data_IF_566121625138
#
_entry.id   IF_566121625138
#
_cell.length_a   1.000
_cell.length_b   1.000
_cell.length_c   1.000
_cell.angle_alpha   90.00
_cell.angle_beta   90.00
_cell.angle_gamma   90.00
#
_symmetry.space_group_name_H-M   'P 1'
#
loop_
_entity.id
_entity.type
_entity.pdbx_description
1 polymer ?
#
# COMPACT_ATOMS: atom_id res chain seq x y z
N UNK A 1 9.41 19.18 -22.43
CA UNK A 1 8.46 18.28 -21.71
C UNK A 1 7.79 17.43 -21.96
N UNK A 2 7.02 18.38 -22.98
CA UNK A 2 6.47 17.30 -23.82
C UNK A 2 7.24 16.06 -24.91
N UNK A 3 8.07 16.27 -25.11
CA UNK A 3 9.19 14.94 -25.65
C UNK A 3 9.41 14.16 -24.74
N UNK A 4 9.39 14.19 -23.08
CA UNK A 4 9.46 13.38 -22.48
C UNK A 4 8.33 12.30 -22.01
N UNK A 5 7.76 12.98 -21.89
CA UNK A 5 5.94 12.24 -21.94
C UNK A 5 5.63 11.03 -23.27
N UNK A 6 6.73 11.42 -24.58
CA UNK A 6 6.38 10.52 -25.49
C UNK A 6 7.12 9.35 -25.48
N UNK A 7 8.07 9.29 -23.99
CA UNK A 7 8.91 8.12 -23.34
C UNK A 7 7.74 7.14 -23.70
N UNK A 8 7.79 5.91 -23.73
CA UNK A 8 7.01 4.37 -23.30
C UNK A 8 6.96 4.16 -21.88
N UNK A 9 8.59 4.43 -21.37
CA UNK A 9 9.00 4.00 -19.98
C UNK A 9 8.26 5.28 -18.87
N UNK A 10 8.09 6.50 -19.50
CA UNK A 10 7.78 7.77 -18.81
C UNK A 10 5.82 7.37 -18.67
N UNK A 11 5.51 6.79 -19.63
CA UNK A 11 3.92 6.23 -20.12
C UNK A 11 3.67 5.83 -18.89
N UNK A 12 4.57 4.63 -19.10
CA UNK A 12 4.30 3.16 -17.48
C UNK A 12 4.21 4.01 -16.45
N UNK A 13 4.95 4.97 -16.01
CA UNK A 13 5.34 5.12 -15.33
C UNK A 13 4.52 6.09 -14.39
N UNK A 14 3.51 6.48 -15.24
CA UNK A 14 2.31 7.84 -15.16
C UNK A 14 1.20 6.67 -14.84
N UNK A 15 0.81 5.96 -15.87
CA UNK A 15 -0.03 4.70 -15.61
C UNK A 15 -0.05 3.69 -13.66
N UNK A 16 1.13 3.42 -13.84
CA UNK A 16 2.04 2.94 -12.34
C UNK A 16 1.33 3.84 -11.48
N UNK A 17 1.60 5.19 -11.51
CA UNK A 17 0.96 6.38 -10.57
C UNK A 17 0.05 6.28 -10.29
N UNK A 18 -1.18 6.04 -10.96
CA UNK A 18 -2.18 6.60 -11.27
C UNK A 18 -3.43 4.85 -10.76
N UNK A 19 -2.97 4.18 -11.06
CA UNK A 19 -3.14 2.49 -10.37
C UNK A 19 -2.62 2.85 -8.89
N UNK A 20 -1.40 3.09 -8.61
CA UNK A 20 -1.21 2.95 -7.26
C UNK A 20 -1.93 4.09 -6.44
N UNK A 21 -1.46 4.79 -6.89
CA UNK A 21 -2.82 6.32 -6.13
C UNK A 21 -4.51 6.04 -5.89
N UNK A 22 -4.86 4.96 -6.73
CA UNK A 22 -6.19 4.66 -6.64
C UNK A 22 -5.91 3.52 -5.23
N UNK A 23 -5.49 2.63 -5.53
CA UNK A 23 -5.15 2.00 -4.64
C UNK A 23 -4.93 1.96 -2.97
N UNK A 24 -3.47 3.00 -2.92
CA UNK A 24 -3.28 3.71 -1.88
C UNK A 24 -4.53 4.64 -1.04
N UNK A 25 -5.46 4.87 -2.28
CA UNK A 25 -6.71 6.00 -1.17
C UNK A 25 -7.83 5.21 -1.26
N UNK A 26 -8.09 4.11 -1.65
CA UNK A 26 -8.91 2.96 -0.94
C UNK A 26 -8.61 2.55 0.50
N UNK A 27 -7.33 2.03 0.02
CA UNK A 27 -7.03 0.65 1.36
C UNK A 27 -6.20 1.73 2.29
N UNK A 28 -5.68 2.30 2.04
CA UNK A 28 -4.92 3.32 3.00
C UNK A 28 -5.99 4.35 3.93
N UNK A 29 -7.17 4.63 3.01
CA UNK A 29 -8.39 4.73 4.16
C UNK A 29 -8.80 3.94 4.99
N UNK A 30 -8.98 2.68 4.73
CA UNK A 30 -9.30 1.61 5.41
C UNK A 30 -8.50 1.13 6.29
N UNK A 31 -7.32 1.53 6.20
CA UNK A 31 -6.39 0.86 7.14
C UNK A 31 -6.59 1.87 8.26
N UNK A 32 -6.13 3.11 7.83
CA UNK A 32 -6.45 4.57 8.88
C UNK A 32 -7.04 4.04 10.19
N UNK A 33 -8.74 3.99 9.02
CA UNK A 33 -10.26 4.32 10.24
C UNK A 33 -9.97 2.83 10.55
N UNK A 34 -9.55 1.66 10.15
CA UNK A 34 -9.78 0.76 11.39
C UNK A 34 -8.26 0.55 12.18
N UNK A 35 -7.41 1.07 12.35
CA UNK A 35 -5.97 1.31 12.94
C UNK A 35 -5.36 -0.13 12.64
N UNK A 36 -5.39 -0.99 11.24
CA UNK A 36 -4.31 -1.48 10.55
C UNK A 36 -2.88 -1.37 10.14
N UNK A 37 -2.29 -0.27 10.94
CA UNK A 37 -1.42 0.45 10.06
C UNK A 37 -0.02 -0.78 10.03
N UNK A 38 -0.48 -1.47 10.93
CA UNK A 38 0.85 -2.25 12.08
C UNK A 38 0.37 -3.78 10.73
N UNK A 39 -0.60 -4.24 10.87
CA UNK A 39 -1.08 -4.98 9.72
C UNK A 39 -0.49 -5.12 8.37
N UNK A 40 -0.60 -3.61 7.93
CA UNK A 40 0.09 -3.52 6.65
C UNK A 40 1.53 -3.69 6.43
N UNK A 41 2.02 -3.11 7.55
CA UNK A 41 3.33 -3.15 7.49
C UNK A 41 3.67 -4.51 7.33
N UNK A 42 3.20 -5.47 8.34
CA UNK A 42 3.26 -6.87 8.20
C UNK A 42 3.05 -7.60 6.44
N UNK A 43 2.20 -7.32 6.33
CA UNK A 43 1.87 -7.71 4.83
C UNK A 43 2.83 -7.32 4.04
N UNK A 44 3.18 -5.68 3.88
CA UNK A 44 4.38 -5.49 2.86
C UNK A 44 5.41 -6.40 3.28
N UNK A 45 5.81 -6.52 4.20
CA UNK A 45 7.31 -7.58 4.42
C UNK A 45 7.08 -8.58 4.14
N UNK A 46 5.84 -8.93 4.46
CA UNK A 46 5.70 -10.74 4.05
C UNK A 46 5.57 -11.41 2.66
N UNK A 47 4.89 -10.22 1.84
CA UNK A 47 4.93 -10.02 0.50
C UNK A 47 6.63 -10.56 -0.27
N UNK A 48 7.60 -9.90 0.40
CA UNK A 48 8.89 -9.85 0.10
C UNK A 48 9.53 -11.48 0.41
N UNK A 49 8.79 -12.54 1.04
CA UNK A 49 8.78 -14.04 0.88
C UNK A 49 8.46 -14.60 -1.36
N UNK A 50 7.35 -14.01 -0.79
CA UNK A 50 6.75 -14.19 -2.44
C UNK A 50 7.29 -13.56 -3.55
N UNK A 51 8.29 -12.51 -3.43
CA UNK A 51 9.34 -12.18 -4.46
C UNK A 51 10.27 -13.28 -4.68
N UNK A 52 10.96 -13.68 -3.51
CA UNK A 52 11.95 -14.68 -3.09
C UNK A 52 11.73 -15.57 -3.66
N UNK A 53 10.45 -16.10 -3.94
CA UNK A 53 9.76 -17.91 -4.38
C UNK A 53 9.54 -17.42 -5.78
N UNK A 54 8.70 -16.06 -6.75
CA UNK A 54 8.80 -16.15 -7.59
C UNK A 54 10.79 -16.25 -8.30
N UNK A 55 11.01 -15.73 -7.71
CA UNK A 55 12.88 -15.97 -8.56
C UNK A 55 13.10 -17.04 -8.44
N UNK A 56 13.09 -17.56 -7.33
CA UNK A 56 13.68 -19.22 -6.95
C UNK A 56 12.79 -20.38 -7.94
N UNK A 57 11.66 -20.05 -8.40
CA UNK A 57 11.25 -20.84 -9.35
C UNK A 57 10.82 -20.61 -11.05
N UNK A 58 11.70 -19.03 -10.99
CA UNK A 58 11.12 -18.31 -12.33
C UNK A 58 10.13 -18.12 -12.47
N UNK A 59 9.23 -17.99 -12.33
CA UNK A 59 7.53 -17.73 -11.87
C UNK A 59 7.58 -16.10 -12.28
N UNK A 60 6.56 -15.76 -12.60
CA UNK A 60 5.83 -13.93 -13.09
C UNK A 60 6.10 -13.72 -11.84
N UNK A 61 6.65 -12.65 -11.48
CA UNK A 61 6.96 -12.22 -10.23
C UNK A 61 5.80 -11.56 -9.24
N UNK A 62 5.19 -10.53 -10.31
CA UNK A 62 4.14 -10.06 -9.64
C UNK A 62 2.46 -10.91 -9.18
N UNK A 63 2.22 -11.85 -10.50
CA UNK A 63 1.18 -13.06 -9.91
C UNK A 63 1.96 -14.08 -8.63
N UNK A 64 2.97 -14.37 -8.80
CA UNK A 64 3.47 -15.31 -7.63
C UNK A 64 3.87 -14.63 -6.63
N UNK A 65 4.05 -13.22 -6.15
CA UNK A 65 4.04 -12.63 -5.29
C UNK A 65 2.64 -11.95 -4.67
N UNK A 66 1.42 -12.07 -5.50
CA UNK A 66 0.04 -11.75 -5.28
C UNK A 66 -0.28 -12.84 -4.75
N UNK A 67 -0.12 -14.36 -5.23
CA UNK A 67 -0.47 -15.67 -4.49
C UNK A 67 0.10 -16.42 -3.10
N UNK A 68 1.05 -15.37 -3.02
CA UNK A 68 1.90 -15.80 -1.74
C UNK A 68 1.27 -14.48 -1.08
N UNK A 69 1.08 -13.65 -0.73
CA UNK A 69 0.84 -12.26 -0.06
C UNK A 69 -0.12 -12.63 0.47
N UNK A 70 -1.81 -12.89 -0.72
CA UNK A 70 -3.00 -13.09 0.07
C UNK A 70 -2.70 -14.82 0.70
N UNK A 71 -2.44 -15.68 0.56
CA UNK A 71 -1.85 -16.91 1.42
C UNK A 71 -1.58 -16.24 3.10
N UNK A 72 -0.72 -15.61 2.89
CA UNK A 72 -0.14 -14.50 4.36
C UNK A 72 -0.90 -13.54 4.89
N UNK A 73 -2.11 -13.29 4.11
CA UNK A 73 -2.77 -12.25 4.41
C UNK A 73 -4.31 -13.41 5.19
N UNK A 74 -4.41 -14.80 4.40
CA UNK A 74 -5.84 -15.56 5.13
C UNK A 74 -5.13 -16.13 6.51
N UNK A 75 -3.85 -16.06 6.52
CA UNK A 75 -3.45 -17.05 7.92
C UNK A 75 -3.50 -15.89 8.70
N UNK A 76 -2.87 -14.43 8.84
CA UNK A 76 -3.18 -13.94 9.27
C UNK A 76 -4.10 -13.07 9.83
N UNK A 77 -4.92 -13.25 9.10
CA UNK A 77 -6.71 -13.26 9.39
C UNK A 77 -7.36 -13.74 10.16
N UNK A 78 -7.46 -15.55 9.99
CA UNK A 78 -8.04 -16.23 10.58
C UNK A 78 -7.00 -16.87 12.49
N UNK A 79 -5.38 -16.13 12.61
CA UNK A 79 -5.17 -15.90 13.63
C UNK A 79 -5.28 -14.91 14.59
N UNK A 80 -5.63 -13.23 13.85
CA UNK A 80 -6.00 -12.29 14.30
C UNK A 80 -7.31 -12.11 14.99
N UNK A 81 -8.09 -12.86 13.96
CA UNK A 81 -9.33 -13.06 14.51
C UNK A 81 -9.88 -13.38 15.75
N UNK A 82 -9.13 -14.53 15.98
CA UNK A 82 -9.01 -15.41 17.59
C UNK A 82 -8.84 -14.71 18.44
N UNK A 83 -7.59 -13.61 18.48
CA UNK A 83 -7.00 -13.06 19.45
C UNK A 83 -6.49 -12.17 19.05
N UNK A 84 -7.60 -11.05 19.00
CA UNK A 84 -7.11 -9.18 19.23
C UNK A 84 -5.59 -9.08 19.98
N UNK A 85 -5.33 -9.26 20.79
CA UNK A 85 -4.74 -9.10 21.27
C UNK A 85 -3.09 -9.30 21.46
N UNK A 86 -3.20 -10.52 20.85
CA UNK A 86 -1.88 -11.17 20.06
C UNK A 86 -1.60 -10.68 19.05
N UNK A 87 -2.05 -9.74 18.37
CA UNK A 87 -2.14 -9.83 16.98
C UNK A 87 -0.93 -8.80 16.69
N UNK A 88 -0.29 -8.35 17.25
CA UNK A 88 1.36 -7.67 17.48
C UNK A 88 2.48 -9.03 16.99
N UNK A 89 2.11 -9.51 17.94
CA UNK A 89 3.15 -11.04 17.85
C UNK A 89 2.97 -11.72 16.45
N UNK A 90 2.00 -12.33 15.93
CA UNK A 90 1.30 -12.78 14.73
C UNK A 90 1.93 -11.92 13.28
N UNK A 91 1.22 -10.62 13.73
CA UNK A 91 2.27 -9.60 12.85
C UNK A 91 4.03 -9.82 12.53
N UNK A 92 4.74 -9.57 13.16
CA UNK A 92 6.02 -9.44 14.08
C UNK A 92 6.53 -10.98 13.21
N UNK A 93 5.83 -11.96 13.84
CA UNK A 93 6.74 -13.37 13.38
C UNK A 93 6.08 -13.79 12.08
N UNK A 94 4.96 -13.03 10.83
CA UNK A 94 5.00 -13.22 9.94
C UNK A 94 6.02 -12.49 8.51
N UNK A 95 6.39 -11.37 9.27
CA UNK A 95 6.72 -10.10 9.08
C UNK A 95 8.27 -10.93 8.62
N UNK A 96 8.94 -11.35 10.31
CA UNK A 96 10.23 -11.79 9.83
C UNK A 96 10.21 -13.77 9.14
N UNK A 97 9.31 -14.36 9.31
CA UNK A 97 9.20 -15.48 8.37
C UNK A 97 8.85 -15.07 6.86
N UNK A 98 8.39 -14.09 6.38
CA UNK A 98 8.51 -14.10 5.11
C UNK A 98 9.93 -13.06 4.54
N UNK A 99 9.90 -12.36 5.11
CA UNK A 99 11.18 -11.50 4.88
C UNK A 99 12.46 -13.13 4.88
N UNK A 100 12.82 -13.89 5.23
CA UNK A 100 13.38 -15.05 6.14
C UNK A 100 13.99 -15.37 5.37
N UNK A 101 12.36 -16.22 4.53
CA UNK A 101 12.00 -16.94 3.72
C UNK A 101 12.36 -16.65 2.23
N UNK A 102 12.12 -14.99 1.89
CA UNK A 102 12.49 -14.29 0.64
C UNK A 102 13.88 -14.05 0.43
N UNK A 103 14.57 -14.00 1.55
CA UNK A 103 16.20 -13.67 1.27
C UNK A 103 16.77 -15.39 0.87
N UNK A 104 16.52 -16.37 2.05
CA UNK A 104 16.57 -17.88 1.77
C UNK A 104 16.20 -18.19 0.16
N UNK A 105 15.67 -18.01 -0.33
CA UNK A 105 14.52 -18.21 -1.96
C UNK A 105 15.90 -17.84 -3.08
N UNK A 106 16.38 -16.18 -2.49
CA UNK A 106 17.41 -15.62 -3.21
C UNK A 106 18.17 -15.90 -3.61
N UNK A 107 19.00 -16.22 -2.20
CA UNK A 107 20.54 -16.95 -2.25
C UNK A 107 20.48 -18.45 -2.63
N UNK A 108 19.26 -19.61 -2.92
CA UNK A 108 19.47 -20.74 -3.41
C UNK A 108 19.43 -20.30 -4.61
N UNK A 109 19.14 -19.24 -5.32
CA UNK A 109 18.80 -18.99 -6.91
C UNK A 109 20.25 -19.14 -7.24
N UNK A 110 20.78 -20.37 -8.56
CA UNK A 110 22.02 -19.91 -8.87
C UNK A 110 22.43 -19.23 -9.98
N UNK A 111 23.67 -18.40 -10.24
CA UNK A 111 23.71 -17.20 -10.98
C UNK A 111 23.03 -16.20 -11.12
N UNK A 112 22.09 -15.91 -9.93
CA UNK A 112 21.29 -14.72 -9.64
C UNK A 112 21.65 -13.79 -8.58
N UNK A 113 22.71 -12.85 -9.16
CA UNK A 113 22.70 -11.84 -8.11
C UNK A 113 21.67 -10.80 -8.33
N UNK A 114 20.77 -11.00 -7.80
CA UNK A 114 19.65 -10.55 -7.31
C UNK A 114 19.91 -8.66 -7.27
N UNK A 115 19.98 -7.84 -7.52
CA UNK A 115 19.91 -6.42 -6.55
C UNK A 115 18.53 -6.55 -5.79
N UNK A 116 18.65 -6.73 -4.93
CA UNK A 116 17.55 -6.81 -3.78
C UNK A 116 17.39 -5.56 -3.62
N UNK A 117 17.84 -4.35 -3.66
CA UNK A 117 17.84 -2.67 -3.50
C UNK A 117 16.76 -2.28 -4.27
N UNK A 118 16.74 -3.11 -5.96
CA UNK A 118 15.49 -2.60 -6.20
C UNK A 118 13.92 -2.96 -6.23
N UNK A 119 14.05 -4.14 -5.43
CA UNK A 119 12.65 -4.48 -5.01
C UNK A 119 12.63 -3.96 -3.51
N UNK A 120 13.22 -3.31 -2.61
CA UNK A 120 13.27 -2.79 -1.09
C UNK A 120 13.08 -1.43 -1.63
N UNK A 121 13.52 -0.47 -2.47
CA UNK A 121 13.51 0.61 -3.03
C UNK A 121 12.28 0.79 -4.04
N UNK A 122 12.10 -0.39 -4.59
CA UNK A 122 11.21 -0.19 -6.07
C UNK A 122 11.90 1.03 -7.22
N UNK A 123 10.96 0.91 -8.25
CA UNK A 123 11.84 1.25 -9.52
C UNK A 123 10.86 1.91 -10.49
N UNK A 124 10.37 2.73 -10.05
CA UNK A 124 8.93 3.10 -10.92
C UNK A 124 8.97 3.47 -12.37
N UNK A 125 10.35 3.41 -13.05
CA UNK A 125 10.74 3.64 -14.54
C UNK A 125 10.80 2.35 -14.65
N UNK A 126 10.93 1.68 -14.57
CA UNK A 126 11.65 -0.24 -15.02
C UNK A 126 10.37 -0.82 -14.92
N UNK A 127 9.06 -0.64 -14.95
CA UNK A 127 7.34 -1.56 -14.61
C UNK A 127 7.57 -1.43 -16.37
N UNK A 128 7.77 -3.30 -16.48
CA UNK A 128 7.36 -3.78 -17.75
C UNK A 128 5.48 -3.77 -18.02
N UNK A 129 5.42 -3.06 -19.04
CA UNK A 129 3.93 -3.19 -19.71
C UNK A 129 2.87 -4.85 -19.34
N UNK A 130 3.89 -6.14 -19.09
CA UNK A 130 3.07 -7.30 -18.22
C UNK A 130 2.58 -7.07 -16.82
N UNK A 131 3.31 -6.29 -16.10
CA UNK A 131 3.05 -5.72 -14.75
C UNK A 131 1.83 -4.59 -14.49
N UNK A 132 1.78 -3.80 -15.52
CA UNK A 132 0.84 -3.11 -15.57
C UNK A 132 -0.58 -3.61 -15.66
N UNK A 133 -0.53 -4.19 -17.02
CA UNK A 133 -1.42 -5.41 -17.07
C UNK A 133 -2.24 -5.53 -15.98
N UNK A 134 -1.62 -6.14 -15.15
CA UNK A 134 -2.01 -7.15 -13.60
C UNK A 134 -2.43 -6.15 -12.53
N UNK A 135 -1.26 -4.65 -12.80
CA UNK A 135 -2.13 -3.75 -11.78
C UNK A 135 -3.91 -3.20 -12.17
N UNK A 136 -4.36 -3.11 -13.68
CA UNK A 136 -5.37 -2.81 -14.07
C UNK A 136 -6.06 -3.59 -12.88
N UNK A 137 -6.36 -4.79 -13.41
CA UNK A 137 -6.73 -5.99 -12.93
C UNK A 137 -7.16 -6.17 -11.63
N UNK A 138 -5.96 -6.02 -10.77
CA UNK A 138 -5.91 -5.78 -9.67
C UNK A 138 -6.84 -4.71 -8.80
N UNK A 139 -6.17 -3.47 -9.39
CA UNK A 139 -7.23 -2.34 -9.20
C UNK A 139 -8.73 -2.35 -9.71
N UNK A 140 -9.34 -2.66 -10.55
CA UNK A 140 -10.50 -3.02 -10.78
C UNK A 140 -11.14 -3.85 -9.58
N UNK A 141 -10.30 -4.73 -9.39
CA UNK A 141 -10.87 -6.10 -8.14
C UNK A 141 -11.06 -5.45 -6.81
N UNK A 142 -10.31 -4.54 -6.88
CA UNK A 142 -10.44 -3.67 -5.32
C UNK A 142 -11.44 -2.57 -5.43
N UNK A 143 -11.64 -2.41 -6.74
CA UNK A 143 -12.29 -0.98 -7.29
C UNK A 143 -14.42 -1.55 -6.83
N UNK A 144 -14.17 -2.50 -7.18
CA UNK A 144 -15.24 -3.53 -7.51
C UNK A 144 -15.74 -4.24 -6.08
N UNK A 145 -14.77 -4.52 -5.65
CA UNK A 145 -15.16 -5.08 -4.21
C UNK A 145 -15.58 -4.05 -2.87
N UNK A 146 -15.03 -3.10 -3.25
CA UNK A 146 -14.60 -1.94 -2.34
C UNK A 146 -16.12 -1.10 -2.31
N UNK A 147 -16.58 -0.67 -3.84
CA UNK A 147 -17.34 -0.05 -4.44
C UNK A 147 -19.25 -1.17 -4.38
N UNK A 148 -18.79 -2.26 -4.32
CA UNK A 148 -19.97 -3.21 -4.36
C UNK A 148 -20.16 -3.15 -2.85
N UNK A 149 -19.08 -3.59 -1.63
CA UNK A 149 -19.19 -4.15 -0.73
C UNK A 149 -19.44 -2.67 0.23
N UNK A 150 -19.16 -1.26 -0.18
CA UNK A 150 -19.27 0.07 0.32
C UNK A 150 -19.74 0.04 1.58
N UNK A 151 -21.21 -0.55 1.68
CA UNK A 151 -22.03 -0.30 2.84
C UNK A 151 -21.56 -1.23 4.43
N UNK A 152 -22.01 -2.39 3.76
CA UNK A 152 -20.78 -3.28 5.10
C UNK A 152 -19.75 -3.09 5.47
N UNK A 153 -18.77 -2.76 4.22
CA UNK A 153 -17.31 -1.92 4.59
C UNK A 153 -17.53 -1.00 5.75
N UNK A 154 -18.18 -0.04 5.78
CA UNK A 154 -18.64 1.11 6.29
C UNK A 154 -19.40 0.85 7.74
N UNK A 155 -20.21 0.15 8.13
CA UNK A 155 -20.73 -0.71 9.14
C UNK A 155 -19.76 -1.06 9.89
N UNK A 156 -18.86 -1.80 9.28
CA UNK A 156 -17.43 -3.02 9.84
C UNK A 156 -16.18 -1.76 10.40
N UNK A 157 -16.09 -0.81 9.48
CA UNK A 157 -14.91 -0.17 10.00
C UNK A 157 -15.43 1.04 11.44
N UNK A 158 -16.92 1.55 11.48
CA UNK A 158 -17.57 2.42 12.08
C UNK A 158 -17.79 1.96 13.61
N UNK A 159 -18.93 0.86 13.55
CA UNK A 159 -19.52 0.30 14.70
C UNK A 159 -19.49 -0.91 14.20
N UNK A 160 -18.67 -1.80 14.83
CA UNK A 160 -19.05 -3.30 14.80
C UNK A 160 -19.63 -4.17 15.59
N UNK A 161 -20.44 -3.50 16.19
CA UNK A 161 -21.79 -3.95 17.35
C UNK A 161 -22.96 -3.74 16.02
N UNK A 162 -23.51 -2.50 15.65
CA UNK A 162 -24.11 -2.15 14.65
C UNK A 162 -23.60 -3.03 13.43
N UNK A 163 -22.76 -3.62 12.87
CA UNK A 163 -22.63 -4.57 12.02
C UNK A 163 -23.64 -5.59 12.06
N UNK A 164 -23.00 -6.08 13.30
CA UNK A 164 -23.52 -7.53 13.66
C UNK A 164 -24.82 -7.69 13.97
N UNK A 165 -25.97 -6.27 14.19
CA UNK A 165 -27.19 -6.09 14.66
C UNK A 165 -28.11 -6.58 13.58
N UNK A 166 -27.01 -5.84 12.34
CA UNK A 166 -27.59 -5.86 10.70
C UNK A 166 -27.60 -6.72 9.85
N UNK A 167 -26.85 -7.91 10.40
CA UNK A 167 -26.77 -8.90 10.13
C UNK A 167 -25.64 -8.91 9.13
N UNK A 168 -25.31 -8.11 8.54
CA UNK A 168 -23.15 -8.14 7.84
C UNK A 168 -22.40 -9.58 8.35
N UNK A 169 -22.11 -10.23 7.45
CA UNK A 169 -21.19 -11.32 7.69
C UNK A 169 -20.22 -10.59 8.01
N UNK A 170 -19.93 -9.64 9.61
CA UNK A 170 -18.29 -9.60 10.18
C UNK A 170 -17.15 -10.51 10.17
N UNK A 171 -17.38 -11.65 9.75
CA UNK A 171 -16.61 -12.44 10.38
C UNK A 171 -15.99 -12.77 8.54
N UNK A 172 -16.23 -12.62 7.68
CA UNK A 172 -15.66 -12.83 6.02
C UNK A 172 -15.47 -11.09 5.58
N UNK A 173 -15.87 -10.45 6.18
CA UNK A 173 -15.64 -8.63 6.38
C UNK A 173 -13.57 -8.67 6.57
N UNK A 174 -13.58 -9.19 7.46
CA UNK A 174 -12.11 -8.72 8.26
C UNK A 174 -11.03 -9.35 7.22
N UNK A 175 -10.80 -10.60 7.07
CA UNK A 175 -10.80 -11.27 6.04
C UNK A 175 -10.57 -10.92 4.98
N UNK A 176 -11.39 -10.72 4.38
CA UNK A 176 -11.74 -9.83 3.35
C UNK A 176 -10.64 -9.13 3.20
N UNK A 177 -10.81 -7.75 3.97
CA UNK A 177 -9.96 -6.34 3.96
C UNK A 177 -8.89 -6.90 3.90
N UNK A 178 -7.92 -7.72 4.64
CA UNK A 178 -6.79 -8.02 4.62
C UNK A 178 -6.34 -8.70 3.31
N UNK A 179 -7.06 -9.28 2.82
CA UNK A 179 -6.94 -9.77 0.86
C UNK A 179 -6.86 -8.81 -0.11
N UNK A 180 -7.62 -7.75 0.31
CA UNK A 180 -7.84 -6.76 -0.61
C UNK A 180 -6.64 -5.64 -0.38
N UNK A 181 -5.88 -5.36 1.06
CA UNK A 181 -4.92 -4.76 1.66
C UNK A 181 -3.78 -5.92 0.91
N UNK A 182 -3.16 -6.96 1.10
CA UNK A 182 -2.48 -7.80 0.13
C UNK A 182 -2.30 -7.50 -1.07
N UNK A 183 -3.32 -7.38 -1.97
CA UNK A 183 -3.25 -6.88 -3.47
C UNK A 183 -2.95 -5.43 -3.54
N UNK A 184 -3.52 -4.82 -2.79
CA UNK A 184 -2.99 -3.12 -2.73
C UNK A 184 -1.48 -2.87 -2.53
N UNK A 185 -1.13 -3.80 -1.34
CA UNK A 185 0.82 -3.78 -1.42
C UNK A 185 0.88 -4.41 -2.27
N UNK A 186 0.64 -5.56 -2.95
CA UNK A 186 1.76 -6.04 -4.24
C UNK A 186 1.68 -4.85 -5.11
N UNK A 187 0.92 -4.17 -5.54
CA UNK A 187 0.80 -3.23 -6.65
C UNK A 187 1.87 -1.57 -6.06
N UNK A 188 1.88 -1.51 -4.78
CA UNK A 188 2.51 -0.65 -4.05
C UNK A 188 4.19 -1.02 -4.16
N UNK A 189 4.54 -2.32 -3.83
CA UNK A 189 5.75 -2.66 -4.11
C UNK A 189 6.32 -2.05 -5.06
N UNK A 190 5.57 -2.28 -6.22
CA UNK A 190 6.19 -2.38 -7.76
C UNK A 190 6.51 -0.51 -7.97
N UNK A 191 5.40 -0.36 -7.10
CA UNK A 191 5.74 1.73 -7.46
C UNK A 191 7.26 2.39 -6.17
N UNK A 192 7.03 1.77 -5.14
CA UNK A 192 8.22 2.42 -3.97
C UNK A 192 8.92 1.43 -3.50
N UNK A 193 8.97 -0.14 -3.97
CA UNK A 193 9.38 -0.83 -3.42
C UNK A 193 8.54 -1.20 -1.62
N UNK A 194 9.05 -1.94 -1.23
CA UNK A 194 8.58 -3.13 0.01
C UNK A 194 8.30 -1.80 1.37
N UNK A 195 9.80 -1.34 1.54
CA UNK A 195 10.29 -0.59 2.98
C UNK A 195 8.93 1.04 2.68
N UNK A 196 8.92 1.32 2.06
CA UNK A 196 8.21 2.56 1.31
C UNK A 196 6.55 2.87 1.24
N UNK A 197 6.41 1.29 0.92
CA UNK A 197 4.82 1.21 1.12
C UNK A 197 3.86 2.02 2.30
N UNK A 198 4.40 1.69 3.10
CA UNK A 198 3.38 1.58 4.13
C UNK A 198 3.81 3.58 4.19
N UNK A 199 4.11 4.65 4.05
CA UNK A 199 4.74 5.31 3.41
C UNK A 199 3.55 6.30 3.02
N UNK A 200 3.20 5.61 2.16
CA UNK A 200 2.00 6.05 1.04
C UNK A 200 0.77 5.51 1.35
N UNK A 201 0.33 4.32 1.96
CA UNK A 201 -1.05 3.77 2.37
C UNK A 201 -0.74 4.70 3.62
N UNK A 202 -0.44 5.22 4.32
CA UNK A 202 -0.67 6.09 5.59
C UNK A 202 -0.43 7.62 5.74
N UNK A 203 0.27 8.02 4.95
CA UNK A 203 0.21 9.29 5.36
C UNK A 203 -0.54 10.27 4.55
N UNK A 204 -1.14 9.92 3.35
CA UNK A 204 -2.50 10.59 2.40
C UNK A 204 -3.38 10.43 3.35
N UNK A 205 -4.25 8.93 3.98
CA UNK A 205 -5.42 9.36 4.45
C UNK A 205 -5.54 9.70 6.22
N UNK A 206 -4.17 10.17 6.67
CA UNK A 206 -3.93 10.28 8.00
C UNK A 206 -3.59 12.11 7.75
N UNK A 207 -3.90 12.10 6.46
CA UNK A 207 -3.49 13.80 6.63
C UNK A 207 -4.74 14.32 6.27
N UNK A 208 -5.81 13.66 5.91
CA UNK A 208 -7.05 14.06 5.56
C UNK A 208 -8.47 13.64 5.96
N UNK A 209 -7.57 12.41 7.61
CA UNK A 209 -9.22 11.77 8.23
C UNK A 209 -9.50 13.09 9.22
N UNK A 210 -8.75 13.50 9.70
CA UNK A 210 -9.54 14.68 10.15
C UNK A 210 -10.41 15.93 9.72
N UNK A 211 -10.77 15.99 8.33
CA UNK A 211 -11.28 17.20 7.56
C UNK A 211 -12.46 16.09 6.82
N UNK A 212 -12.02 14.93 6.77
CA UNK A 212 -13.02 14.29 5.89
C UNK A 212 -14.46 14.30 6.61
N UNK A 213 -15.87 14.52 5.70
CA UNK A 213 -17.10 14.14 6.39
C UNK A 213 -17.33 12.49 6.31
N UNK A 214 -16.93 12.17 5.46
CA UNK A 214 -17.24 10.59 4.99
C UNK A 214 -16.16 9.40 4.23
N UNK A 215 -16.10 8.17 4.28
CA UNK A 215 -15.07 7.40 4.07
C UNK A 215 -14.88 7.65 2.49
N UNK A 216 -16.02 8.17 1.80
CA UNK A 216 -16.06 8.36 0.20
C UNK A 216 -14.86 9.46 -0.24
N UNK A 217 -15.43 10.69 0.59
CA UNK A 217 -14.20 11.86 1.07
C UNK A 217 -12.75 11.41 1.36
N UNK A 218 -12.65 10.85 2.63
CA UNK A 218 -11.65 10.32 2.34
C UNK A 218 -10.79 9.56 1.41
N UNK A 219 -11.18 8.58 0.68
CA UNK A 219 -11.06 7.65 -0.14
C UNK A 219 -10.67 8.47 -1.16
N UNK A 220 -11.26 9.37 -1.49
CA UNK A 220 -10.91 10.11 -2.99
C UNK A 220 -9.81 11.22 -2.77
N UNK A 221 -9.63 11.94 -1.68
CA UNK A 221 -8.94 12.84 -1.32
C UNK A 221 -7.65 12.52 -1.02
N UNK A 222 -7.78 11.40 -0.29
CA UNK A 222 -6.59 10.31 -0.30
C UNK A 222 -5.94 10.16 -1.61
N UNK A 223 -6.63 9.80 -2.53
CA UNK A 223 -6.21 9.25 -4.06
C UNK A 223 -5.56 10.60 -4.68
N UNK A 224 -6.37 11.51 -4.57
CA UNK A 224 -5.77 12.70 -5.21
C UNK A 224 -4.52 13.03 -4.52
N UNK A 225 -4.19 13.21 -3.11
CA UNK A 225 -3.25 13.79 -2.79
C UNK A 225 -1.90 12.70 -3.06
N UNK A 226 -1.76 11.10 -2.56
CA UNK A 226 -1.39 10.33 -3.34
C UNK A 226 -0.63 10.75 -4.48
N UNK A 227 -1.38 10.72 -5.86
CA UNK A 227 -1.32 10.87 -6.49
C UNK A 227 -0.14 12.21 -6.94
N UNK A 228 -0.76 13.68 -6.38
CA UNK A 228 0.11 14.33 -5.94
C UNK A 228 1.58 14.64 -5.73
N UNK A 229 1.51 13.50 -4.66
CA UNK A 229 2.73 13.22 -3.68
C UNK A 229 4.10 12.27 -5.35
N UNK A 230 2.92 11.43 -5.29
CA UNK A 230 3.91 10.92 -6.68
C UNK A 230 4.70 11.69 -8.18
N UNK A 231 3.27 11.97 -8.15
CA UNK A 231 3.86 13.03 -9.65
C UNK A 231 4.95 14.20 -8.68
N UNK A 232 4.78 14.75 -7.83
CA UNK A 232 6.23 15.67 -7.43
C UNK A 232 6.85 15.11 -7.13
N UNK A 233 7.57 14.37 -6.62
CA UNK A 233 8.67 12.90 -6.53
C UNK A 233 8.91 12.68 -7.47
N UNK A 234 8.22 12.23 -8.66
CA UNK A 234 8.76 11.94 -9.81
C UNK A 234 9.65 13.28 -10.47
N UNK A 235 8.85 14.23 -10.79
CA UNK A 235 9.43 15.64 -11.53
C UNK A 235 10.44 15.77 -10.04
N UNK A 236 10.85 15.61 -8.97
CA UNK A 236 12.00 15.73 -8.47
C UNK A 236 13.12 14.96 -8.76
N UNK A 237 12.76 13.32 -8.92
CA UNK A 237 13.63 12.29 -9.00
C UNK A 237 14.63 12.66 -10.43
N UNK A 238 13.66 13.41 -11.44
CA UNK A 238 13.65 13.62 -12.48
C UNK A 238 14.97 14.63 -12.60
N UNK A 239 14.83 15.91 -12.30
CA UNK A 239 15.21 16.98 -12.03
C UNK A 239 17.01 16.71 -11.15
N UNK A 240 16.50 16.21 -10.37
CA UNK A 240 18.04 15.55 -9.11
C UNK A 240 18.61 14.91 -9.37
N UNK A 241 18.25 13.48 -10.36
CA UNK A 241 19.21 12.35 -11.25
C UNK A 241 19.16 11.57 -9.76
N UNK A 242 17.98 11.53 -9.13
CA UNK A 242 17.83 10.64 -7.58
C UNK A 242 16.68 9.41 -7.77
N UNK A 243 16.97 8.27 -6.55
CA UNK A 243 15.90 7.40 -6.48
C UNK A 243 14.42 7.94 -6.60
N UNK A 244 13.35 7.92 -7.58
CA UNK A 244 12.26 8.17 -8.02
C UNK A 244 11.27 7.80 -6.19
N UNK A 245 11.52 6.51 -5.96
CA UNK A 245 11.07 6.28 -4.75
C UNK A 245 11.41 6.58 -3.07
N UNK A 246 12.41 7.10 -3.47
CA UNK A 246 12.95 8.02 -2.30
C UNK A 246 12.37 9.56 -2.16
N UNK A 247 12.57 9.84 -3.70
CA UNK A 247 11.79 11.04 -3.95
C UNK A 247 10.64 11.60 -3.39
N UNK A 248 9.73 10.45 -3.90
CA UNK A 248 8.02 10.46 -3.74
C UNK A 248 7.89 10.32 -2.27
N UNK A 249 8.91 9.46 -1.34
CA UNK A 249 8.33 9.56 0.27
C UNK A 249 9.10 10.38 0.87
N UNK A 250 9.90 11.31 0.55
CA UNK A 250 10.28 12.17 1.09
C UNK A 250 10.06 13.77 0.64
N UNK A 251 8.56 13.56 -0.16
CA UNK A 251 7.95 14.83 -0.98
C UNK A 251 6.81 14.19 -0.01
N UNK A 252 6.32 12.89 0.72
CA UNK A 252 5.07 12.93 1.46
C UNK A 252 5.49 12.97 2.68
N UNK A 253 6.72 12.86 3.03
CA UNK A 253 7.14 13.27 4.87
C UNK A 253 7.25 14.67 4.82
N UNK A 254 7.96 15.14 3.69
CA UNK A 254 7.93 16.94 4.07
C UNK A 254 6.50 17.64 4.18
N UNK A 255 5.40 17.20 3.33
CA UNK A 255 4.20 17.59 3.07
C UNK A 255 3.40 16.95 4.46
N UNK A 256 3.70 16.16 4.81
CA UNK A 256 2.54 15.72 6.61
C UNK A 256 3.55 16.37 7.29
N UNK A 257 4.77 17.14 7.69
CA UNK A 257 5.74 17.52 8.68
C UNK A 257 5.47 19.08 8.37
N UNK A 258 5.21 19.31 7.23
CA UNK A 258 4.29 20.90 6.96
C UNK A 258 3.38 21.31 7.42
N UNK A 259 2.57 20.20 7.10
CA UNK A 259 0.69 20.26 7.67
C UNK A 259 0.87 19.98 9.04
N UNK A 260 1.75 19.60 9.59
CA UNK A 260 1.96 19.34 11.36
C UNK A 260 2.11 20.53 11.77
N UNK A 261 3.32 21.00 11.63
CA UNK A 261 4.24 22.36 11.94
C UNK A 261 2.91 23.33 12.09
N UNK A 262 2.23 23.89 10.73
CA UNK A 262 1.03 25.09 10.62
C UNK A 262 0.56 24.76 11.68
N UNK A 263 -0.23 23.38 11.86
CA UNK A 263 -1.45 22.64 12.76
C UNK A 263 -1.00 23.12 14.17
N UNK A 264 0.31 23.12 14.47
CA UNK A 264 0.68 22.96 16.12
C UNK A 264 1.09 25.05 16.53
N UNK A 265 1.51 25.35 14.96
CA UNK A 265 1.56 27.33 14.75
C UNK A 265 0.17 27.88 15.12
N UNK A 266 -0.58 27.02 14.28
CA UNK A 266 -2.36 27.52 14.72
C UNK A 266 -2.52 27.07 16.08
N UNK A 267 -2.41 26.17 16.76
CA UNK A 267 -2.99 26.38 18.03
C UNK A 267 -2.55 26.57 19.26
N UNK A 268 -1.47 27.45 18.62
CA UNK A 268 -0.07 27.99 19.95
C UNK A 268 -1.17 29.41 19.92
N UNK A 269 -1.58 30.04 18.26
CA UNK A 269 -1.91 31.08 18.65
C UNK A 269 -3.30 31.73 19.09
N UNK A 270 -4.49 30.05 18.89
CA UNK A 270 -5.66 30.15 19.55
C UNK A 270 -5.27 30.47 20.86
N UNK A 271 -4.34 29.19 21.76
CA UNK A 271 -4.09 29.29 22.80
C UNK A 271 -3.85 30.55 23.52
N UNK A 272 -2.98 31.50 22.98
CA UNK A 272 -3.08 33.06 23.51
C UNK A 272 -3.98 34.02 23.65
N UNK A 273 -5.11 34.02 23.08
CA UNK A 273 -6.42 34.68 23.38
C UNK A 273 -7.63 33.55 24.03
#
# INVERSE_FOLDING_TARGET
MWEVLQFDFVQHALLAIVLGSIACGLLGSIVIVNRMTFLAGGISHFAYGGVGLGIFLGWPLLPTTLAFTIGGAIILAQWTQQNRENSDRVVSLLWAAGMAFGVLMTDLTPGYQVDLGSYLFGNILAIPSSDLFWMVGIDCFILLLVLGGYKPLLAVSYDHEYAELTRVPVKWFYPLVLVLLACGVVILIRLVGIILVLALLTIPPSMLAKYASSLQQLMLGSTLLCFAMCLIGLIISYYGDTNTSAAIVGVAIATYLTKTLLELARNRLITKY
#
